data_IF_128493497735
#
_entry.id   IF_128493497735
#
_cell.length_a   1.000
_cell.length_b   1.000
_cell.length_c   1.000
_cell.angle_alpha   90.00
_cell.angle_beta   90.00
_cell.angle_gamma   90.00
#
_symmetry.space_group_name_H-M   'P 1'
#
loop_
_entity.id
_entity.type
_entity.pdbx_description
1 polymer ?
#
# COMPACT_ATOMS: atom_id res chain seq x y z
N UNK A 1 -6.26 6.29 16.78
CA UNK A 1 -6.29 5.00 15.27
C UNK A 1 -4.77 5.16 14.66
N UNK A 2 -4.51 6.25 14.24
CA UNK A 2 -3.65 6.24 13.01
C UNK A 2 -1.98 5.51 13.94
N UNK A 3 -1.55 5.32 15.06
CA UNK A 3 -0.57 5.16 15.77
C UNK A 3 -0.45 3.54 15.96
N UNK A 4 -1.55 3.08 16.36
CA UNK A 4 -2.08 1.61 16.10
C UNK A 4 -2.03 1.26 14.96
N UNK A 5 -2.05 1.73 13.68
CA UNK A 5 -1.69 1.11 12.38
C UNK A 5 -0.65 1.24 12.15
N UNK A 6 -0.04 1.73 12.48
CA UNK A 6 1.77 2.13 12.04
C UNK A 6 2.48 1.10 12.95
N UNK A 7 2.04 1.16 14.16
CA UNK A 7 2.68 0.09 15.03
C UNK A 7 2.46 -1.54 14.63
N UNK A 8 1.48 -1.48 14.12
CA UNK A 8 0.81 -3.15 13.53
C UNK A 8 1.53 -3.02 12.31
N UNK A 9 2.00 -2.62 11.31
CA UNK A 9 2.44 -2.19 9.78
C UNK A 9 3.67 -2.84 10.20
N UNK A 10 4.76 -2.08 11.55
CA UNK A 10 5.72 -2.63 12.00
C UNK A 10 5.92 -3.82 12.89
N UNK A 11 5.04 -4.30 13.25
CA UNK A 11 4.56 -5.67 14.09
C UNK A 11 4.67 -6.60 12.57
N UNK A 12 3.84 -6.87 12.05
CA UNK A 12 4.16 -7.60 11.02
C UNK A 12 5.48 -7.77 10.12
N UNK A 13 6.03 -6.59 9.62
CA UNK A 13 7.54 -6.26 9.24
C UNK A 13 8.67 -7.02 10.23
N UNK A 14 8.36 -6.69 11.64
CA UNK A 14 9.09 -7.62 12.43
C UNK A 14 9.31 -9.29 12.77
N UNK A 15 7.64 -9.14 12.67
CA UNK A 15 7.18 -10.78 12.88
C UNK A 15 7.73 -11.59 11.62
N UNK A 16 8.28 -10.76 10.46
CA UNK A 16 8.88 -11.46 9.08
C UNK A 16 10.55 -11.35 8.61
N UNK A 17 10.89 -10.53 10.00
CA UNK A 17 12.88 -10.21 9.65
C UNK A 17 12.77 -9.15 8.65
N UNK A 18 11.97 -8.45 8.40
CA UNK A 18 12.12 -7.18 7.41
C UNK A 18 12.77 -5.95 8.13
N UNK A 19 12.67 -5.86 9.54
CA UNK A 19 13.23 -4.75 9.97
C UNK A 19 14.66 -5.32 10.57
N UNK A 20 15.36 -6.23 10.71
CA UNK A 20 16.52 -6.41 11.38
C UNK A 20 17.66 -6.80 9.57
N UNK A 21 17.11 -6.23 8.99
CA UNK A 21 18.33 -6.57 7.29
C UNK A 21 19.25 -5.01 7.32
N UNK A 22 20.07 -5.34 6.98
CA UNK A 22 20.94 -5.12 6.77
C UNK A 22 21.56 -4.54 5.52
N UNK A 23 22.20 -3.50 5.02
CA UNK A 23 22.64 -2.33 3.88
C UNK A 23 21.09 -3.12 3.12
N UNK A 24 20.36 -2.31 3.22
CA UNK A 24 18.83 -1.67 2.81
C UNK A 24 18.50 -0.51 2.95
N UNK A 25 17.37 0.01 1.78
CA UNK A 25 16.86 0.68 1.53
C UNK A 25 15.77 0.73 2.04
N UNK A 26 14.68 0.99 3.25
CA UNK A 26 13.85 1.06 3.48
C UNK A 26 12.73 2.45 2.74
N UNK A 27 11.86 1.92 2.30
CA UNK A 27 11.25 3.03 1.19
C UNK A 27 9.41 3.12 1.57
N UNK A 28 8.91 4.13 2.09
CA UNK A 28 7.67 4.69 2.78
C UNK A 28 6.92 5.29 1.22
N UNK A 29 6.42 4.64 0.40
CA UNK A 29 5.58 5.20 -0.48
C UNK A 29 4.33 5.93 -0.23
N UNK A 30 3.94 7.04 -0.68
CA UNK A 30 2.83 8.01 0.13
C UNK A 30 3.14 8.30 1.32
N UNK A 31 4.02 8.60 1.52
CA UNK A 31 5.07 8.61 3.16
C UNK A 31 4.10 9.86 3.81
N UNK A 32 3.51 10.83 3.35
CA UNK A 32 2.70 12.18 3.58
C UNK A 32 3.34 12.83 4.78
N UNK A 33 3.40 12.99 5.85
CA UNK A 33 3.82 13.55 7.12
C UNK A 33 5.11 13.19 7.69
N UNK A 34 5.32 11.66 6.84
CA UNK A 34 6.56 11.10 7.28
C UNK A 34 6.57 10.07 8.83
N UNK A 35 5.43 9.81 9.20
CA UNK A 35 5.02 9.23 10.57
C UNK A 35 5.42 7.72 10.38
N UNK A 36 5.18 6.80 9.43
CA UNK A 36 5.70 5.46 9.54
C UNK A 36 7.56 5.52 9.36
N UNK A 37 8.00 6.37 7.98
CA UNK A 37 9.05 5.88 7.84
C UNK A 37 10.01 6.85 9.40
N UNK A 38 9.37 7.58 10.31
CA UNK A 38 10.10 8.09 11.28
C UNK A 38 10.02 6.72 12.47
N UNK A 39 8.99 6.10 12.41
CA UNK A 39 9.12 5.12 13.04
C UNK A 39 10.12 3.90 12.99
N UNK A 40 9.79 3.72 11.53
CA UNK A 40 10.53 2.94 10.60
C UNK A 40 12.40 3.03 10.89
N UNK A 41 13.00 4.07 10.76
CA UNK A 41 14.31 4.55 11.87
C UNK A 41 14.66 4.40 13.06
N UNK A 42 13.36 4.62 13.58
CA UNK A 42 13.68 3.88 15.07
C UNK A 42 13.92 2.47 15.22
N UNK A 43 13.58 1.59 14.35
CA UNK A 43 13.29 0.35 14.31
C UNK A 43 14.28 -0.33 13.53
N UNK A 44 14.89 0.07 12.43
CA UNK A 44 16.05 -0.70 11.84
C UNK A 44 17.41 -0.24 12.92
N UNK A 45 18.69 -1.00 12.31
CA UNK A 45 20.00 -0.50 12.45
C UNK A 45 19.81 0.86 12.12
N UNK A 46 21.05 1.18 12.95
CA UNK A 46 21.27 2.99 13.27
C UNK A 46 22.00 2.97 11.87
N UNK A 47 23.47 1.97 11.61
CA UNK A 47 24.27 2.29 10.46
C UNK A 47 23.70 0.98 9.66
N UNK A 48 24.72 1.27 7.95
CA UNK A 48 24.48 0.45 7.16
C UNK A 48 22.87 0.04 6.39
N UNK A 49 21.87 1.33 6.52
CA UNK A 49 20.87 0.86 6.14
C UNK A 49 20.53 2.75 5.95
N UNK A 50 19.45 2.87 4.73
CA UNK A 50 19.01 4.72 5.00
C UNK A 50 17.08 4.66 4.34
N UNK A 51 16.18 5.04 5.11
CA UNK A 51 15.26 5.32 4.82
C UNK A 51 14.46 6.67 3.73
N UNK A 52 14.14 6.06 2.89
CA UNK A 52 13.45 6.67 1.60
C UNK A 52 12.05 6.53 1.95
N UNK A 53 11.49 8.10 1.33
CA UNK A 53 10.01 9.09 1.48
C UNK A 53 9.89 9.20 0.11
N UNK A 54 9.00 8.63 0.19
CA UNK A 54 8.26 8.94 -1.10
C UNK A 54 6.64 9.32 -1.71
N UNK A 55 6.60 11.15 -1.71
CA UNK A 55 5.61 11.34 -1.80
C UNK A 55 5.27 12.42 -2.93
N UNK A 56 4.21 12.50 -3.69
CA UNK A 56 3.81 13.93 -4.76
C UNK A 56 4.01 15.02 -3.84
N UNK A 57 3.02 15.02 -2.56
CA UNK A 57 2.94 16.17 -2.05
C UNK A 57 4.24 17.17 -1.04
N UNK A 58 3.96 17.91 -1.00
CA UNK A 58 4.76 18.86 -0.09
C UNK A 58 4.69 19.09 1.72
N UNK A 59 4.33 18.09 2.20
CA UNK A 59 3.46 18.22 3.47
C UNK A 59 4.71 19.41 4.18
N UNK A 60 3.67 19.81 5.53
CA UNK A 60 4.26 20.78 6.36
C UNK A 60 4.30 19.76 7.34
N UNK A 61 5.18 19.99 8.85
CA UNK A 61 5.48 19.17 9.97
C UNK A 61 5.83 18.04 9.55
N UNK A 62 6.77 18.11 8.85
CA UNK A 62 7.36 16.35 8.50
C UNK A 62 8.25 16.26 9.88
N UNK A 63 7.58 14.47 9.74
CA UNK A 63 8.24 13.80 11.12
C UNK A 63 9.49 13.56 11.37
N UNK A 64 9.90 13.26 9.81
CA UNK A 64 11.61 12.94 9.75
C UNK A 64 12.70 13.45 10.47
N UNK A 65 12.29 15.13 10.43
CA UNK A 65 13.22 16.39 11.38
C UNK A 65 13.01 16.10 12.68
N UNK A 66 12.18 15.39 13.29
CA UNK A 66 12.43 14.67 14.84
C UNK A 66 13.83 13.46 14.76
N UNK A 67 14.18 13.09 14.02
CA UNK A 67 15.14 11.92 13.93
C UNK A 67 16.38 13.18 14.14
N UNK A 68 17.33 12.70 15.12
CA UNK A 68 18.56 12.99 15.80
C UNK A 68 19.33 12.77 13.96
N UNK A 69 20.58 13.54 13.75
CA UNK A 69 21.72 13.33 12.79
C UNK A 69 22.57 12.32 13.35
N UNK A 70 22.17 11.39 14.45
CA UNK A 70 22.86 10.23 14.53
C UNK A 70 22.12 9.04 13.82
N UNK A 71 20.95 9.47 13.46
CA UNK A 71 20.44 8.14 13.01
C UNK A 71 20.47 7.70 11.45
N UNK A 72 19.78 6.78 11.08
CA UNK A 72 19.82 6.35 9.52
C UNK A 72 19.40 7.22 8.73
N UNK A 73 20.37 7.13 7.69
CA UNK A 73 20.64 8.61 6.30
C UNK A 73 18.73 8.46 5.88
N UNK A 74 18.21 9.77 6.00
CA UNK A 74 16.47 9.50 5.81
C UNK A 74 16.87 10.61 4.51
N UNK A 75 16.22 10.37 3.40
CA UNK A 75 16.17 10.81 1.66
C UNK A 75 14.43 10.90 1.71
N UNK A 76 14.17 12.20 1.35
CA UNK A 76 13.03 12.33 0.69
C UNK A 76 12.95 12.48 -0.49
N UNK A 77 11.94 12.23 -1.56
CA UNK A 77 11.84 12.30 -2.78
C UNK A 77 10.40 12.99 -3.43
N UNK A 78 10.04 14.04 -3.23
CA UNK A 78 8.91 14.45 -4.38
C UNK A 78 8.54 14.10 -5.31
N UNK A 79 8.19 13.33 -5.79
CA UNK A 79 7.85 12.88 -6.95
C UNK A 79 6.28 11.98 -7.21
N UNK A 80 5.94 11.95 -8.20
CA UNK A 80 4.88 10.66 -8.94
C UNK A 80 5.56 9.42 -8.97
N UNK A 81 5.11 8.37 -8.03
CA UNK A 81 5.38 7.02 -8.05
C UNK A 81 5.13 6.36 -9.55
N UNK A 82 4.43 7.04 -10.41
CA UNK A 82 4.37 6.44 -11.80
C UNK A 82 5.34 6.87 -12.92
N UNK A 83 6.10 7.70 -12.17
CA UNK A 83 7.31 8.01 -12.88
C UNK A 83 8.85 7.81 -12.34
N UNK A 84 8.51 7.14 -10.94
CA UNK A 84 9.87 7.20 -10.10
C UNK A 84 10.37 5.29 -10.60
N UNK A 85 11.68 5.94 -11.08
CA UNK A 85 12.48 4.32 -11.18
C UNK A 85 13.60 4.80 -9.96
N UNK A 86 13.16 3.06 -9.44
CA UNK A 86 13.72 3.25 -7.66
C UNK A 86 15.54 2.74 -7.83
N UNK A 87 15.63 2.24 -9.18
CA UNK A 87 17.00 1.66 -8.64
C UNK A 87 17.78 2.93 -9.51
N UNK A 88 17.02 3.98 -9.65
CA UNK A 88 18.09 5.32 -9.65
C UNK A 88 17.65 5.98 -8.51
N UNK A 89 17.03 6.02 -7.65
CA UNK A 89 17.60 6.48 -6.34
C UNK A 89 18.52 6.44 -5.79
N UNK A 90 19.42 7.51 -5.43
CA UNK A 90 20.67 7.56 -4.66
C UNK A 90 20.69 6.32 -3.09
N UNK A 91 20.04 6.90 -2.43
CA UNK A 91 19.68 5.45 -1.57
C UNK A 91 19.69 4.48 -1.93
N UNK A 92 18.91 3.99 -2.79
CA UNK A 92 18.76 2.70 -3.45
C UNK A 92 20.01 2.16 -3.94
N UNK A 93 20.94 2.67 -4.79
CA UNK A 93 22.07 2.69 -5.26
C UNK A 93 23.05 2.57 -4.22
N UNK A 94 23.14 3.28 -3.30
CA UNK A 94 23.92 3.01 -1.77
C UNK A 94 23.57 1.30 -0.95
N UNK A 95 22.84 0.98 -1.02
CA UNK A 95 22.46 -0.12 -0.62
C UNK A 95 22.49 -1.62 -2.16
N UNK A 96 22.91 -1.23 -3.04
CA UNK A 96 23.03 -2.05 -3.96
C UNK A 96 21.75 -2.57 -4.77
N UNK A 97 20.61 -1.69 -4.71
CA UNK A 97 19.52 -2.05 -4.84
C UNK A 97 18.49 -2.94 -3.73
N UNK A 98 18.95 -3.38 -2.50
CA UNK A 98 18.68 -4.16 -2.10
C UNK A 98 17.14 -2.89 -1.36
N UNK A 99 15.95 -3.22 -1.56
CA UNK A 99 14.92 -2.79 -1.03
C UNK A 99 13.85 -3.28 -0.29
N UNK A 100 13.57 -2.89 0.90
CA UNK A 100 12.25 -3.22 1.91
C UNK A 100 10.80 -1.95 1.47
N UNK A 101 9.70 -2.13 0.91
CA UNK A 101 8.58 -1.16 0.59
C UNK A 101 7.70 -1.44 2.01
N UNK A 102 7.24 -0.35 2.03
CA UNK A 102 6.26 -0.02 3.26
C UNK A 102 4.86 0.77 2.38
N UNK A 103 4.05 0.82 3.12
CA UNK A 103 2.83 1.98 2.76
C UNK A 103 1.79 1.30 3.91
N UNK A 104 1.27 2.90 4.31
CA UNK A 104 0.20 2.64 4.97
C UNK A 104 -0.89 2.87 4.07
N UNK A 105 -1.29 4.16 3.51
CA UNK A 105 -2.06 4.03 2.72
C UNK A 105 -1.49 5.16 1.61
N UNK A 106 -1.80 4.51 0.08
CA UNK A 106 -1.85 4.20 -1.18
C UNK A 106 -3.31 4.49 -2.04
N UNK A 107 -3.51 5.30 -2.78
CA UNK A 107 -4.88 5.63 -2.90
C UNK A 107 -5.13 4.90 -4.39
N UNK A 108 -5.63 3.98 -4.90
CA UNK A 108 -6.36 4.01 -5.62
C UNK A 108 -4.86 3.32 -6.87
N UNK A 109 -4.49 3.77 -8.01
CA UNK A 109 -3.25 3.08 -9.03
C UNK A 109 -1.90 3.42 -8.21
N UNK A 110 -1.94 4.25 -7.27
CA UNK A 110 -0.73 4.33 -6.86
C UNK A 110 -0.02 3.41 -6.41
N UNK A 111 -1.04 2.09 -5.59
CA UNK A 111 -0.69 0.47 -5.26
C UNK A 111 -0.20 -0.07 -5.92
N UNK A 112 -0.51 -0.16 -7.42
CA UNK A 112 -0.13 -0.72 -8.85
C UNK A 112 1.09 -0.38 -9.04
N UNK A 113 1.46 1.19 -8.87
CA UNK A 113 2.63 1.59 -9.42
C UNK A 113 3.65 1.46 -8.62
N UNK A 114 3.38 1.51 -7.32
CA UNK A 114 4.28 0.95 -5.93
C UNK A 114 4.84 -0.47 -6.19
N UNK A 115 4.10 -0.88 -6.46
CA UNK A 115 4.05 -2.83 -6.76
C UNK A 115 5.14 -2.84 -8.24
N UNK A 116 4.85 -1.97 -9.34
CA UNK A 116 5.70 -1.98 -10.25
C UNK A 116 7.38 -1.61 -10.09
N UNK A 117 6.78 -0.48 -9.20
CA UNK A 117 8.45 0.36 -9.51
C UNK A 117 9.24 -0.69 -8.28
N UNK A 118 8.79 -1.21 -7.61
CA UNK A 118 9.72 -2.36 -6.43
C UNK A 118 9.61 -3.58 -7.59
N UNK A 119 9.14 -3.87 -8.28
CA UNK A 119 9.35 -5.29 -9.05
C UNK A 119 10.27 -5.60 -9.89
N UNK A 120 9.94 -4.41 -10.55
CA UNK A 120 10.85 -4.39 -12.25
C UNK A 120 12.34 -4.27 -11.61
N UNK A 121 12.53 -5.42 -12.57
CA UNK A 121 14.01 -5.87 -12.43
C UNK A 121 14.61 -5.40 -13.52
N UNK A 122 14.48 -4.66 -14.69
CA UNK A 122 15.16 -4.24 -15.97
C UNK A 122 15.26 -2.51 -16.18
N UNK A 123 16.49 -2.38 -15.85
CA UNK A 123 17.30 -1.76 -16.62
C UNK A 123 18.69 -1.82 -17.46
N UNK A 124 19.00 -1.91 -18.59
CA UNK A 124 20.23 -2.68 -19.17
C UNK A 124 21.59 -1.01 -18.90
N UNK A 125 21.13 -0.45 -18.31
CA UNK A 125 22.12 0.83 -17.29
C UNK A 125 22.24 1.25 -16.14
N UNK A 126 21.63 0.14 -15.13
CA UNK A 126 20.84 0.85 -13.97
C UNK A 126 21.19 -0.38 -12.45
N UNK A 127 21.24 0.14 -11.82
CA UNK A 127 20.87 -1.02 -10.38
C UNK A 127 20.19 -1.96 -10.31
N UNK A 128 20.00 -2.86 -10.40
CA UNK A 128 18.97 -3.93 -10.32
C UNK A 128 18.52 -4.14 -8.91
N UNK A 129 17.13 -3.99 -9.12
CA UNK A 129 16.81 -3.94 -7.54
C UNK A 129 16.54 -5.10 -7.16
N UNK A 130 16.42 -5.51 -5.35
CA UNK A 130 16.58 -6.47 -4.92
C UNK A 130 15.57 -6.22 -3.94
N UNK A 131 14.09 -6.55 -4.15
CA UNK A 131 12.78 -6.42 -3.32
C UNK A 131 13.17 -7.71 -2.17
N UNK A 132 13.61 -7.36 -1.13
CA UNK A 132 13.67 -7.92 0.12
C UNK A 132 12.63 -8.18 0.97
N UNK A 133 11.70 -7.75 0.78
CA UNK A 133 10.27 -7.65 1.10
C UNK A 133 9.73 -6.46 1.10
N UNK A 134 7.72 -6.01 1.28
CA UNK A 134 6.83 -5.29 1.22
C UNK A 134 5.80 -5.25 2.34
N UNK A 135 5.42 -4.30 3.09
CA UNK A 135 4.25 -4.68 3.67
C UNK A 135 3.18 -3.67 3.15
N UNK A 136 2.43 -3.75 2.80
CA UNK A 136 1.53 -2.71 1.80
C UNK A 136 0.18 -2.80 2.32
N UNK A 137 -0.03 -1.32 3.43
CA UNK A 137 -1.76 -1.55 3.42
C UNK A 137 -2.33 -0.91 2.39
N UNK A 138 -3.64 -1.91 2.02
CA UNK A 138 -4.59 -2.12 1.06
C UNK A 138 -5.72 -1.25 1.28
N UNK A 139 -6.37 -0.47 0.42
CA UNK A 139 -7.90 0.33 1.15
C UNK A 139 -8.13 1.25 -0.36
N UNK A 140 -8.27 1.83 -0.61
CA UNK A 140 -8.66 2.29 -2.01
C UNK A 140 -8.95 1.80 -2.91
N UNK A 141 -9.53 0.54 -3.03
CA UNK A 141 -10.02 0.02 -4.30
C UNK A 141 -10.95 0.54 -5.54
N UNK A 142 -11.94 1.30 -5.05
CA UNK A 142 -12.62 2.16 -5.94
C UNK A 142 -12.14 2.82 -6.71
N UNK A 143 -10.84 3.64 -6.39
CA UNK A 143 -9.96 4.75 -7.40
C UNK A 143 -8.69 4.22 -8.22
N UNK A 144 -8.76 2.47 -8.06
CA UNK A 144 -7.70 1.92 -8.64
C UNK A 144 -7.91 2.07 -10.58
N UNK A 145 -7.09 1.85 -11.76
CA UNK A 145 -7.64 1.89 -12.65
C UNK A 145 -7.23 0.74 -13.54
N UNK A 146 -7.71 0.19 -14.37
CA UNK A 146 -7.56 -0.95 -15.23
C UNK A 146 -6.54 -1.18 -16.14
N UNK A 147 -5.70 0.41 -16.50
CA UNK A 147 -4.43 0.02 -16.95
C UNK A 147 -3.08 -0.11 -16.46
N UNK A 148 -3.44 0.99 -15.15
CA UNK A 148 -2.02 0.40 -14.28
C UNK A 148 -2.63 -0.75 -12.87
N UNK A 149 -3.20 -1.40 -13.33
CA UNK A 149 -3.45 -2.39 -12.08
C UNK A 149 -2.61 -3.97 -12.52
N UNK A 150 -1.55 -4.30 -11.64
CA UNK A 150 -0.54 -4.85 -11.67
C UNK A 150 -1.38 -6.68 -12.21
N UNK A 151 -2.59 -6.48 -11.57
CA UNK A 151 -3.02 -7.92 -11.66
C UNK A 151 -4.17 -8.16 -12.76
N UNK A 152 -4.13 -7.12 -13.52
CA UNK A 152 -4.27 -7.65 -15.12
C UNK A 152 -4.99 -8.73 -15.50
N UNK A 153 -3.55 -9.95 -15.83
CA UNK A 153 -3.70 -10.32 -16.26
C UNK A 153 -4.69 -12.04 -15.55
N UNK A 154 -4.36 -12.08 -14.62
CA UNK A 154 -4.86 -12.47 -13.36
C UNK A 154 -6.60 -12.61 -13.57
N UNK A 155 -6.83 -11.19 -13.45
CA UNK A 155 -8.40 -11.04 -13.30
C UNK A 155 -8.58 -11.46 -15.01
N UNK A 156 -8.29 -11.39 -16.03
CA UNK A 156 -8.70 -11.74 -17.51
C UNK A 156 -8.42 -13.45 -17.44
N UNK A 157 -7.51 -13.89 -16.88
CA UNK A 157 -7.90 -15.25 -16.66
C UNK A 157 -8.99 -15.64 -15.88
N UNK A 158 -9.56 -15.32 -14.90
CA UNK A 158 -10.70 -15.58 -14.29
C UNK A 158 -11.90 -15.23 -15.37
N UNK A 159 -12.15 -14.76 -16.10
CA UNK A 159 -12.91 -14.17 -16.94
C UNK A 159 -13.46 -12.76 -16.61
N UNK A 160 -13.09 -11.92 -15.91
CA UNK A 160 -12.91 -10.47 -15.55
C UNK A 160 -12.66 -9.35 -16.00
N UNK A 161 -13.68 -8.80 -17.14
CA UNK A 161 -13.36 -7.98 -18.35
C UNK A 161 -13.11 -6.63 -17.63
N UNK A 162 -12.70 -5.66 -18.61
CA UNK A 162 -12.65 -4.21 -18.09
C UNK A 162 -13.95 -3.56 -17.02
N UNK A 163 -14.87 -4.28 -18.17
CA UNK A 163 -16.23 -3.76 -17.78
C UNK A 163 -16.52 -4.41 -16.11
N UNK A 164 -16.52 -5.59 -16.03
CA UNK A 164 -16.51 -6.43 -14.77
C UNK A 164 -15.27 -5.31 -13.48
N UNK A 165 -14.51 -5.20 -13.88
CA UNK A 165 -13.72 -4.33 -13.07
C UNK A 165 -14.09 -3.06 -12.38
N UNK A 166 -15.08 -2.34 -13.49
CA UNK A 166 -15.52 -1.14 -13.17
C UNK A 166 -16.23 -1.25 -12.18
N UNK A 167 -17.23 -2.49 -12.47
CA UNK A 167 -18.15 -2.89 -11.51
C UNK A 167 -17.48 -3.19 -9.81
N UNK A 168 -16.60 -4.24 -10.21
CA UNK A 168 -16.02 -4.37 -9.02
C UNK A 168 -15.35 -2.93 -8.05
N UNK A 169 -15.09 -2.28 -8.96
CA UNK A 169 -14.38 -0.96 -7.95
C UNK A 169 -15.15 -0.60 -7.63
N UNK A 170 -16.76 -0.06 -8.34
CA UNK A 170 -18.07 0.47 -7.45
C UNK A 170 -18.03 -0.27 -6.35
N UNK A 171 -18.62 -1.34 -5.91
CA UNK A 171 -18.82 -2.53 -5.31
C UNK A 171 -18.36 -2.19 -4.50
N UNK A 172 -16.38 -2.34 -4.33
CA UNK A 172 -15.74 -2.10 -3.41
C UNK A 172 -15.64 -0.81 -2.73
N UNK A 173 -16.14 -0.25 -3.25
CA UNK A 173 -17.02 1.37 -2.28
C UNK A 173 -17.70 0.53 -1.02
N UNK A 174 -18.60 -0.10 -1.20
CA UNK A 174 -19.47 -0.57 -0.23
C UNK A 174 -19.04 -0.93 1.22
N UNK A 175 -17.53 -1.68 1.16
CA UNK A 175 -16.78 -2.04 2.04
C UNK A 175 -16.85 -1.62 3.71
N UNK A 176 -17.03 0.17 2.97
CA UNK A 176 -16.53 1.50 3.82
C UNK A 176 -18.28 2.46 3.81
N UNK A 177 -19.07 1.59 3.41
CA UNK A 177 -19.82 2.13 3.61
C UNK A 177 -20.80 2.96 5.11
N UNK A 178 -20.09 4.49 5.09
CA UNK A 178 -20.42 4.91 6.25
C UNK A 178 -22.41 5.38 5.65
N UNK A 179 -22.78 4.44 6.01
CA UNK A 179 -24.17 4.68 6.51
C UNK A 179 -24.56 5.25 7.38
N UNK A 180 -24.79 6.78 7.72
CA UNK A 180 -24.79 7.72 8.36
C UNK A 180 -26.37 7.07 8.89
N UNK A 181 -25.97 6.44 10.02
CA UNK A 181 -27.22 6.60 10.73
C UNK A 181 -27.56 7.83 11.62
N UNK A 182 -28.60 8.57 10.80
CA UNK A 182 -29.53 9.85 11.37
C UNK A 182 -29.87 9.30 12.72
N UNK A 183 -29.01 10.38 13.92
CA UNK A 183 -29.24 10.09 15.14
C UNK A 183 -28.05 11.10 16.07
N UNK A 184 -27.49 11.41 15.82
CA UNK A 184 -26.67 12.44 16.60
C UNK A 184 -25.68 13.91 15.94
N UNK A 185 -26.47 14.94 15.98
CA UNK A 185 -25.95 16.03 15.98
C UNK A 185 -24.68 16.06 16.43
N UNK A 186 -23.49 16.50 15.96
CA UNK A 186 -22.51 17.16 15.88
C UNK A 186 -21.74 18.10 15.46
N UNK A 187 -21.62 19.24 15.98
CA UNK A 187 -21.46 20.39 15.16
C UNK A 187 -20.39 20.89 14.71
N UNK A 188 -20.41 21.45 13.52
CA UNK A 188 -19.52 22.17 12.91
C UNK A 188 -18.02 21.58 12.75
N UNK A 189 -17.58 21.60 11.92
CA UNK A 189 -16.08 22.48 11.32
C UNK A 189 -16.24 22.54 9.37
N UNK A 190 -16.25 23.97 8.82
CA UNK A 190 -16.19 24.35 7.73
C UNK A 190 -14.67 23.66 7.01
N UNK A 191 -15.46 23.35 6.00
CA UNK A 191 -13.79 23.25 4.25
C UNK A 191 -15.37 22.82 3.28
N UNK A 192 -14.68 24.03 2.21
CA UNK A 192 -15.28 23.18 0.80
C UNK A 192 -16.43 22.93 0.24
N UNK A 193 -17.27 24.39 -0.54
CA UNK A 193 -18.74 24.01 -1.27
C UNK A 193 -17.50 23.71 -3.17
N UNK A 194 -16.86 22.63 -3.06
CA UNK A 194 -17.27 21.56 -4.36
C UNK A 194 -17.48 20.11 -4.34
N UNK A 195 -18.28 19.85 -3.75
CA UNK A 195 -18.90 18.26 -4.29
C UNK A 195 -20.57 17.91 -4.93
N UNK A 196 -20.57 19.05 -5.79
CA UNK A 196 -21.85 18.76 -6.36
C UNK A 196 -21.36 16.92 -6.98
N UNK A 197 -22.20 15.88 -6.98
CA UNK A 197 -22.85 15.07 -7.24
C UNK A 197 -22.57 13.60 -6.64
N UNK A 198 -23.02 13.72 -5.58
CA UNK A 198 -23.29 12.15 -4.56
C UNK A 198 -24.84 12.05 -4.49
N UNK A 199 -25.95 12.65 -5.09
CA UNK A 199 -27.74 12.51 -4.95
C UNK A 199 -27.97 11.26 -6.14
N UNK A 200 -27.16 10.60 -7.25
CA UNK A 200 -27.93 9.08 -7.66
C UNK A 200 -27.52 8.10 -7.53
N UNK A 201 -26.26 7.89 -5.85
CA UNK A 201 -26.02 6.60 -5.84
C UNK A 201 -27.24 5.67 -4.72
N UNK A 202 -28.09 6.65 -4.18
CA UNK A 202 -28.64 6.47 -2.92
C UNK A 202 -29.27 5.65 -3.58
N UNK A 203 -30.35 6.14 -4.34
CA UNK A 203 -31.88 6.13 -5.01
C UNK A 203 -31.52 4.27 -5.45
N UNK A 204 -30.13 4.70 -6.25
CA UNK A 204 -29.62 2.96 -7.29
C UNK A 204 -30.08 1.76 -6.27
N UNK A 205 -28.98 2.18 -5.03
CA UNK A 205 -28.67 0.76 -4.03
C UNK A 205 -30.11 0.66 -3.33
N UNK A 206 -31.06 0.96 -3.09
CA UNK A 206 -32.44 0.89 -2.55
C UNK A 206 -33.12 0.01 -3.21
N UNK A 207 -33.05 -0.10 -4.32
CA UNK A 207 -33.65 -1.07 -5.27
C UNK A 207 -33.07 -2.52 -5.57
N UNK A 208 -32.16 -2.72 -4.72
CA UNK A 208 -31.59 -3.69 -4.63
C UNK A 208 -31.77 -4.61 -3.54
N UNK A 209 -32.66 -3.67 -2.79
CA UNK A 209 -33.08 -4.19 -1.54
C UNK A 209 -31.93 -5.09 -0.52
N UNK A 210 -30.71 -4.54 -0.46
CA UNK A 210 -29.62 -5.16 -0.02
C UNK A 210 -29.33 -4.57 1.66
N UNK A 211 -29.47 -4.81 2.72
CA UNK A 211 -28.71 -4.35 3.92
C UNK A 211 -27.87 -4.06 4.10
N UNK A 212 -27.39 -2.56 4.46
CA UNK A 212 -26.01 -2.19 5.52
C UNK A 212 -25.10 -3.64 5.14
N UNK A 213 -25.00 -4.51 5.60
CA UNK A 213 -24.19 -5.70 6.00
C UNK A 213 -23.64 -6.48 4.88
N UNK A 214 -24.83 -6.62 4.29
CA UNK A 214 -25.03 -7.40 3.10
C UNK A 214 -23.89 -6.81 1.74
N UNK A 215 -24.00 -5.21 2.06
CA UNK A 215 -23.43 -4.30 1.28
C UNK A 215 -22.19 -4.00 1.67
N UNK A 216 -21.53 -4.00 2.83
CA UNK A 216 -20.25 -4.06 3.18
C UNK A 216 -19.34 -5.84 2.78
N UNK A 217 -20.20 -6.35 2.79
CA UNK A 217 -19.76 -8.10 3.03
C UNK A 217 -19.59 -8.13 1.24
N UNK A 218 -20.66 -7.88 0.79
CA UNK A 218 -20.20 -7.74 -0.86
C UNK A 218 -18.75 -6.85 -1.16
N UNK A 219 -18.69 -5.94 -0.79
CA UNK A 219 -17.50 -4.60 -0.70
C UNK A 219 -15.97 -5.25 -0.55
N UNK A 220 -16.14 -5.72 0.58
CA UNK A 220 -15.53 -6.24 1.24
C UNK A 220 -14.11 -7.78 0.30
N UNK A 221 -15.84 -8.36 -0.26
CA UNK A 221 -15.57 -9.68 -1.02
C UNK A 221 -14.72 -9.18 -2.41
N UNK A 222 -15.66 -8.02 -2.61
CA UNK A 222 -14.45 -7.71 -4.01
C UNK A 222 -13.21 -6.76 -4.00
N UNK A 223 -13.28 -6.03 -2.80
CA UNK A 223 -11.62 -5.79 -2.66
C UNK A 223 -10.37 -7.10 -2.17
N UNK A 224 -11.30 -7.94 -1.36
CA UNK A 224 -10.26 -9.35 -1.18
C UNK A 224 -9.75 -9.52 -2.92
N UNK A 225 -10.93 -10.18 -3.78
CA UNK A 225 -10.73 -10.18 -5.00
C UNK A 225 -9.57 -9.42 -5.47
N UNK A 226 -9.72 -8.35 -5.69
CA UNK A 226 -8.70 -7.15 -6.36
C UNK A 226 -7.34 -7.75 -5.72
N UNK A 227 -7.55 -7.45 -4.51
CA UNK A 227 -6.21 -7.89 -3.82
C UNK A 227 -5.28 -9.49 -4.14
N UNK A 228 -6.53 -10.20 -4.12
CA UNK A 228 -5.68 -11.73 -4.65
C UNK A 228 -5.26 -11.04 -6.17
N UNK A 229 -6.03 -10.87 -7.02
CA UNK A 229 -5.39 -10.79 -7.97
C UNK A 229 -3.74 -10.22 -8.12
N UNK A 230 -3.54 -9.06 -7.44
CA UNK A 230 -2.25 -8.40 -6.98
C UNK A 230 -1.25 -9.49 -6.57
N UNK A 231 -1.90 -10.44 -5.38
CA UNK A 231 -0.72 -11.36 -4.98
C UNK A 231 -0.60 -12.44 -5.69
N UNK A 232 -1.69 -12.97 -6.78
CA UNK A 232 -1.30 -13.46 -7.87
C UNK A 232 -0.62 -12.92 -9.07
N UNK A 233 -0.12 -11.74 -9.44
CA UNK A 233 0.61 -11.32 -10.09
C UNK A 233 2.14 -11.29 -9.21
N UNK A 234 2.42 -11.13 -8.11
CA UNK A 234 3.82 -11.27 -7.64
C UNK A 234 4.08 -12.28 -7.10
N UNK A 235 3.18 -13.36 -7.24
CA UNK A 235 3.43 -15.03 -7.21
C UNK A 235 4.14 -15.11 -8.38
N UNK A 236 3.25 -14.77 -9.55
CA UNK A 236 4.03 -15.16 -10.74
C UNK A 236 5.33 -14.38 -11.26
N UNK A 237 5.76 -13.30 -10.31
CA UNK A 237 7.30 -12.85 -10.19
C UNK A 237 7.89 -13.94 -9.36
N UNK A 238 7.54 -14.90 -8.91
CA UNK A 238 8.40 -15.69 -8.12
C UNK A 238 8.85 -14.97 -6.35
N UNK A 239 7.72 -14.05 -6.20
CA UNK A 239 7.77 -13.65 -4.52
C UNK A 239 6.90 -14.35 -3.46
N UNK A 240 6.98 -14.92 -2.60
CA UNK A 240 5.54 -15.62 -1.39
C UNK A 240 5.31 -14.07 -1.27
N UNK A 241 3.81 -13.99 -1.70
CA UNK A 241 3.04 -12.77 -1.62
C UNK A 241 1.92 -13.19 -0.56
N UNK A 242 1.09 -12.92 0.08
CA UNK A 242 0.01 -13.15 0.87
C UNK A 242 -0.92 -11.59 1.31
N UNK A 243 -2.05 -12.20 1.76
CA UNK A 243 -3.38 -10.97 2.07
C UNK A 243 -3.31 -11.37 3.20
N UNK A 244 -2.81 -10.15 4.33
CA UNK A 244 -3.07 -10.32 5.76
C UNK A 244 -3.62 -9.25 6.55
N UNK A 245 -4.01 -9.88 7.43
CA UNK A 245 -5.24 -8.85 8.08
C UNK A 245 -4.00 -7.85 9.39
N UNK A 246 -3.43 -7.06 8.95
CA UNK A 246 -2.32 -6.53 10.07
C UNK A 246 -3.45 -5.87 11.70
N UNK A 247 -4.44 -5.38 11.53
CA UNK A 247 -5.33 -5.33 12.45
C UNK A 247 -6.58 -5.65 12.66
N UNK A 248 -7.43 -5.12 14.07
CA UNK A 248 -8.56 -5.53 14.03
C UNK A 248 -9.31 -4.37 13.48
N UNK A 249 -10.73 -4.86 12.77
CA UNK A 249 -11.45 -3.53 12.08
C UNK A 249 -12.20 -2.44 13.04
N UNK A 250 -11.95 -2.82 14.28
CA UNK A 250 -12.39 -1.57 15.20
C UNK A 250 -11.49 -0.09 14.87
N UNK A 251 -9.89 -0.85 14.78
CA UNK A 251 -9.18 0.34 14.84
C UNK A 251 -9.02 1.10 13.39
N UNK A 252 -9.29 0.40 12.00
CA UNK A 252 -9.85 0.92 10.94
C UNK A 252 -10.65 -0.18 10.15
N UNK A 253 -11.49 0.01 9.22
CA UNK A 253 -12.45 -0.79 8.37
C UNK A 253 -11.52 -1.39 7.50
N UNK A 254 -10.20 -0.56 7.16
CA UNK A 254 -9.10 -0.96 5.86
C UNK A 254 -8.28 -1.59 6.43
N UNK A 255 -8.04 -2.75 6.84
CA UNK A 255 -7.50 -3.39 8.25
C UNK A 255 -6.57 -4.42 7.33
N UNK A 256 -6.31 -4.81 6.19
CA UNK A 256 -5.82 -5.80 5.54
C UNK A 256 -4.70 -4.91 4.19
N UNK A 257 -3.40 -6.06 4.79
CA UNK A 257 -1.91 -5.23 3.83
C UNK A 257 -2.40 -6.58 2.79
N UNK A 258 -1.29 -6.15 2.08
CA UNK A 258 -0.16 -7.07 1.29
C UNK A 258 1.17 -7.37 1.71
N UNK A 259 1.82 -8.32 1.75
CA UNK A 259 2.27 -9.02 2.66
C UNK A 259 3.31 -9.78 1.46
N UNK A 260 4.79 -9.46 1.07
CA UNK A 260 5.87 -9.66 0.06
C UNK A 260 7.26 -10.29 0.66
N UNK A 261 7.38 -11.32 0.43
CA UNK A 261 8.75 -11.86 0.91
C UNK A 261 9.36 -12.40 -0.47
N UNK A 262 10.78 -12.47 -0.32
CA UNK A 262 11.51 -12.96 -1.33
C UNK A 262 11.49 -14.60 -1.92
N UNK A 263 11.50 -14.95 -2.44
CA UNK A 263 11.58 -16.28 -2.92
C UNK A 263 12.06 -17.79 -1.97
N UNK A 264 11.50 -18.46 -1.16
CA UNK A 264 12.05 -19.07 -0.44
C UNK A 264 13.74 -19.89 -1.13
N UNK A 265 15.05 -19.50 -0.50
CA UNK A 265 16.19 -20.33 -1.32
C UNK A 265 15.47 -21.71 -0.83
N UNK A 266 15.75 -22.31 -1.92
CA UNK A 266 16.11 -23.89 -2.00
C UNK A 266 17.14 -23.86 -1.13
N UNK A 267 17.60 -24.61 -0.48
CA UNK A 267 18.49 -25.27 0.39
C UNK A 267 19.19 -26.01 -0.64
N UNK A 268 20.63 -26.19 -1.76
CA UNK A 268 20.52 -26.68 -2.18
C UNK A 268 21.35 -27.95 -1.15
N UNK A 269 20.64 -29.06 -0.67
CA UNK A 269 21.34 -30.09 -0.18
C UNK A 269 22.60 -30.51 -0.86
N UNK A 270 23.88 -30.02 -0.59
CA UNK A 270 25.01 -30.62 -0.87
C UNK A 270 25.24 -31.65 -0.48
N UNK A 271 24.84 -33.07 -1.37
CA UNK A 271 25.21 -34.21 -0.99
C UNK A 271 27.06 -34.19 -1.40
#
# INVERSE_FOLDING_TARGET
>A
KHLRQQAALLGLAREHNLLSLEDVCYAEFGAGRGRLAYWIAKSIPEQGCSVLLVDRAAPRHKFENKLDDSFTAVERIRIDIQHLELGNVESVKRHRGNVVGFCKHLCGEATDFALRCMTTSKSSRDTELHLQGAVMAVCCHHRCSWNSFVGRSHLKLWGISQADFAVLRCLAGWATCACSQDGSKSEKDEVDENEQKEGSNVQRVTRLCLSVAERQEIGRRCKLLLDTARVAHLTQLGFRASVVYFVTPCVTPENVAILVLPPSQVTGASD
#
